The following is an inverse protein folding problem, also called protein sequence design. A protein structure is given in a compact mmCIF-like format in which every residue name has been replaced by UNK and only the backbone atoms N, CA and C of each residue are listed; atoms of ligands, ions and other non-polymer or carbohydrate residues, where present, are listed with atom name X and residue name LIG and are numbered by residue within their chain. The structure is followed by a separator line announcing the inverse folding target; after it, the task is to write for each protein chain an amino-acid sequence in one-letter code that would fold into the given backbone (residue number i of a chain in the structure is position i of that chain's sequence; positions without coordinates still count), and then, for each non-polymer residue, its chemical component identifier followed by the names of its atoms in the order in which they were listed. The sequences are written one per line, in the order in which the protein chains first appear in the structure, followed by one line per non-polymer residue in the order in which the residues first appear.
data_IF_597276131431
#
_entry.id   IF_597276131431
#
_cell.length_a   1.000
_cell.length_b   1.000
_cell.length_c   1.000
_cell.angle_alpha   90.00
_cell.angle_beta   90.00
_cell.angle_gamma   90.00
#
_symmetry.space_group_name_H-M   'P 1'
#
loop_
_entity.id
_entity.type
_entity.pdbx_description
1 polymer ?
#
# COMPACT_ATOMS: atom_id res chain seq x y z
N UNK A 1 -36.61 33.34 -11.83
CA UNK A 1 -37.74 32.61 -11.97
C UNK A 1 -37.39 31.10 -12.12
N UNK A 2 -38.15 30.10 -11.58
CA UNK A 2 -37.78 28.83 -11.18
C UNK A 2 -37.35 28.25 -12.79
N UNK A 3 -36.36 27.44 -12.53
CA UNK A 3 -36.04 26.08 -12.87
C UNK A 3 -34.82 25.13 -11.77
N UNK A 4 -35.76 24.61 -11.03
CA UNK A 4 -35.06 23.85 -10.38
C UNK A 4 -34.90 22.63 -12.03
N UNK A 5 -34.62 22.81 -12.97
CA UNK A 5 -34.44 21.09 -13.84
C UNK A 5 -33.84 20.23 -12.82
N UNK A 6 -34.50 19.24 -12.97
CA UNK A 6 -33.91 17.83 -12.48
C UNK A 6 -32.49 17.48 -12.93
N UNK A 7 -31.09 17.75 -12.47
CA UNK A 7 -30.16 17.27 -13.23
C UNK A 7 -30.38 15.28 -13.32
N UNK A 8 -29.58 15.59 -14.65
CA UNK A 8 -30.47 14.03 -15.01
C UNK A 8 -29.24 13.35 -14.13
N UNK A 9 -30.12 12.07 -13.65
CA UNK A 9 -28.88 11.09 -12.64
C UNK A 9 -28.15 10.36 -13.47
N UNK A 10 -27.28 10.04 -13.46
CA UNK A 10 -26.63 9.04 -14.06
C UNK A 10 -27.22 7.73 -14.23
N UNK A 11 -26.97 6.85 -15.18
CA UNK A 11 -27.64 5.64 -15.92
C UNK A 11 -27.55 4.87 -14.50
N UNK A 12 -28.80 4.11 -14.32
CA UNK A 12 -29.27 3.19 -13.21
C UNK A 12 -28.68 2.08 -13.65
N UNK A 13 -27.79 1.78 -14.62
CA UNK A 13 -26.98 0.64 -15.62
C UNK A 13 -25.67 0.85 -15.41
N UNK A 14 -25.10 2.13 -15.99
CA UNK A 14 -23.75 2.84 -15.50
C UNK A 14 -22.85 2.81 -13.80
N UNK A 15 -24.19 3.03 -13.10
CA UNK A 15 -23.97 2.74 -11.66
C UNK A 15 -23.60 1.53 -10.99
N UNK A 16 -24.76 0.42 -11.42
CA UNK A 16 -25.33 -0.69 -11.36
C UNK A 16 -23.57 -1.44 -11.73
N UNK A 17 -22.93 -1.42 -13.01
CA UNK A 17 -21.65 -1.41 -14.01
C UNK A 17 -20.43 -1.28 -13.25
N UNK A 18 -20.30 0.23 -12.31
CA UNK A 18 -19.27 0.78 -11.66
C UNK A 18 -18.99 -0.24 -10.56
N UNK A 19 -20.22 -0.31 -10.07
CA UNK A 19 -20.14 -1.24 -8.40
C UNK A 19 -19.79 -2.74 -8.62
N UNK A 20 -19.96 -2.99 -9.57
CA UNK A 20 -19.73 -4.59 -10.01
C UNK A 20 -18.06 -4.63 -10.68
N UNK A 21 -17.67 -3.48 -11.41
CA UNK A 21 -16.23 -2.87 -11.59
C UNK A 21 -15.66 -2.93 -10.34
N UNK A 22 -15.93 -2.19 -9.14
CA UNK A 22 -15.49 -1.64 -8.07
C UNK A 22 -15.33 -3.08 -7.11
N UNK A 23 -16.21 -3.70 -6.98
CA UNK A 23 -16.12 -5.35 -6.74
C UNK A 23 -15.39 -6.36 -7.12
N UNK A 24 -14.73 -6.09 -8.07
CA UNK A 24 -14.12 -7.12 -9.38
C UNK A 24 -12.68 -6.63 -9.08
N UNK A 25 -12.52 -5.56 -8.66
CA UNK A 25 -11.48 -4.93 -8.77
C UNK A 25 -10.76 -5.09 -7.01
N UNK A 26 -10.83 -4.68 -6.45
CA UNK A 26 -11.20 -5.04 -4.86
C UNK A 26 -11.03 -6.48 -4.50
N UNK A 27 -11.82 -7.75 -5.05
CA UNK A 27 -11.50 -9.09 -4.58
C UNK A 27 -10.98 -9.73 -5.79
N UNK A 28 -9.90 -9.42 -6.48
CA UNK A 28 -9.09 -9.75 -7.59
C UNK A 28 -7.69 -9.19 -7.12
N UNK A 29 -7.68 -8.01 -6.35
CA UNK A 29 -6.01 -7.47 -6.17
C UNK A 29 -5.55 -8.06 -5.08
N UNK A 30 -4.25 -9.28 -5.56
CA UNK A 30 -3.72 -10.17 -4.48
C UNK A 30 -2.91 -9.25 -3.14
N UNK A 31 -3.49 -9.05 -1.75
CA UNK A 31 -2.17 -8.87 -1.28
C UNK A 31 -1.75 -9.50 -0.86
N UNK A 32 -0.35 -9.87 -0.57
CA UNK A 32 0.75 -10.33 -0.37
C UNK A 32 0.55 -10.99 0.99
N UNK A 33 -0.16 -10.32 2.05
CA UNK A 33 -0.51 -11.25 3.58
C UNK A 33 -1.64 -12.32 3.22
N UNK A 34 -2.36 -11.73 2.54
CA UNK A 34 -3.82 -12.80 1.82
C UNK A 34 -3.22 -14.53 1.25
N UNK A 35 -2.54 -13.72 0.19
CA UNK A 35 -1.58 -14.70 -0.92
C UNK A 35 -0.80 -15.60 0.39
N UNK A 36 -0.05 -15.16 1.66
CA UNK A 36 1.15 -16.23 2.43
C UNK A 36 -0.04 -16.51 3.53
N UNK A 37 -1.24 -15.79 3.89
CA UNK A 37 -2.16 -16.71 4.69
C UNK A 37 -2.75 -17.77 4.26
N UNK A 38 -3.10 -17.70 2.27
CA UNK A 38 -3.54 -18.62 1.95
C UNK A 38 -2.43 -19.94 2.26
N UNK A 39 -1.43 -19.59 1.93
CA UNK A 39 -0.08 -20.78 1.29
C UNK A 39 0.33 -21.53 2.96
N UNK A 40 -0.06 -20.72 4.15
CA UNK A 40 0.11 -21.45 5.67
C UNK A 40 -1.32 -21.65 6.06
N UNK A 41 -2.38 -21.70 5.55
CA UNK A 41 -3.57 -22.09 5.77
C UNK A 41 -3.39 -23.55 4.96
N UNK A 42 -3.19 -23.71 4.13
CA UNK A 42 -2.71 -24.66 3.43
C UNK A 42 -1.62 -25.87 3.78
N UNK A 43 -0.82 -25.58 4.23
CA UNK A 43 -0.14 -26.17 4.65
C UNK A 43 -0.14 -26.69 6.57
N UNK A 44 -1.16 -26.14 6.88
CA UNK A 44 -1.79 -26.46 8.01
C UNK A 44 -2.94 -27.68 7.48
N UNK A 45 -3.70 -27.21 6.53
CA UNK A 45 -4.55 -28.71 6.01
C UNK A 45 -3.69 -29.71 5.60
N UNK A 46 -2.59 -29.86 5.47
CA UNK A 46 -1.54 -30.58 4.89
C UNK A 46 -1.04 -31.57 6.19
N UNK A 47 -1.01 -30.92 7.34
CA UNK A 47 -0.37 -31.42 8.74
C UNK A 47 -1.46 -32.04 9.19
N UNK A 48 -3.01 -31.64 8.62
CA UNK A 48 -4.41 -32.13 9.77
C UNK A 48 -4.14 -31.25 11.22
N UNK A 49 -4.26 -30.46 10.76
CA UNK A 49 -4.61 -29.15 11.60
C UNK A 49 -5.35 -27.93 10.71
N UNK A 50 -6.10 -27.80 10.28
CA UNK A 50 -6.74 -27.11 9.27
C UNK A 50 -7.76 -25.82 9.73
N UNK A 51 -7.94 -26.19 11.13
CA UNK A 51 -9.17 -25.31 12.38
C UNK A 51 -8.11 -24.35 12.96
N UNK A 52 -6.59 -24.15 12.94
CA UNK A 52 -6.00 -23.23 13.35
C UNK A 52 -5.62 -21.68 12.57
N UNK A 53 -5.85 -20.61 13.10
CA UNK A 53 -5.36 -19.31 12.05
C UNK A 53 -4.07 -19.46 12.10
N UNK A 54 -3.25 -19.77 10.62
CA UNK A 54 -1.99 -18.95 10.80
C UNK A 54 -1.34 -17.21 11.59
N UNK A 55 -2.62 -16.71 11.38
CA UNK A 55 -2.18 -15.87 11.94
C UNK A 55 -2.17 -15.56 13.50
N UNK A 56 -2.05 -16.52 13.90
CA UNK A 56 -2.14 -16.73 15.84
C UNK A 56 -1.72 -18.18 15.80
N UNK A 57 -0.75 -18.62 14.82
CA UNK A 57 0.21 -19.45 14.95
C UNK A 57 1.43 -19.35 15.51
N UNK A 58 2.65 -18.94 15.75
CA UNK A 58 3.60 -18.53 16.17
C UNK A 58 4.95 -19.36 16.26
N UNK A 59 5.92 -18.95 15.17
CA UNK A 59 7.16 -19.86 15.37
C UNK A 59 7.99 -18.66 16.07
N UNK A 60 8.86 -19.08 16.94
CA UNK A 60 9.59 -18.43 18.30
C UNK A 60 10.90 -19.28 17.95
N UNK A 61 12.07 -18.87 18.24
CA UNK A 61 12.86 -18.83 18.40
C UNK A 61 13.73 -18.44 20.10
N UNK A 62 14.23 -19.53 20.24
CA UNK A 62 14.98 -19.72 21.75
C UNK A 62 16.54 -19.73 22.07
N UNK A 63 17.31 -19.20 22.61
CA UNK A 63 18.79 -19.48 22.69
C UNK A 63 19.56 -20.60 23.65
N UNK A 64 17.99 -21.40 24.65
CA UNK A 64 17.98 -22.39 25.12
C UNK A 64 16.71 -23.71 25.37
N UNK A 65 17.27 -24.39 25.53
CA UNK A 65 15.95 -25.17 25.24
C UNK A 65 16.04 -26.58 26.60
N UNK A 66 14.73 -27.18 26.82
CA UNK A 66 14.63 -28.42 27.94
C UNK A 66 14.09 -29.39 27.14
N UNK A 67 15.02 -30.68 27.68
CA UNK A 67 14.73 -32.20 26.90
C UNK A 67 13.36 -32.70 27.59
N UNK A 68 11.67 -33.02 26.64
CA UNK A 68 10.36 -33.13 27.67
C UNK A 68 10.34 -34.57 26.47
N UNK A 69 9.84 -35.19 27.26
CA UNK A 69 9.22 -36.12 26.37
C UNK A 69 7.78 -36.01 26.27
N UNK A 70 6.90 -35.01 26.73
CA UNK A 70 5.66 -34.79 26.84
C UNK A 70 5.44 -33.72 25.55
N UNK A 71 6.08 -32.82 24.82
CA UNK A 71 6.57 -32.25 23.78
C UNK A 71 6.51 -32.93 22.53
N UNK A 72 5.77 -32.27 21.20
CA UNK A 72 6.09 -32.64 20.39
C UNK A 72 6.83 -32.46 19.68
N UNK A 73 7.77 -31.86 19.45
CA UNK A 73 9.12 -31.58 19.49
C UNK A 73 10.20 -32.24 20.24
N UNK A 74 9.88 -32.89 21.28
CA UNK A 74 10.57 -33.27 22.07
C UNK A 74 11.74 -32.46 23.15
N UNK A 75 11.26 -30.95 22.88
CA UNK A 75 12.38 -30.02 23.37
C UNK A 75 11.17 -28.58 24.41
N UNK A 76 11.03 -28.05 25.12
CA UNK A 76 10.36 -27.23 25.74
C UNK A 76 11.30 -25.88 26.49
N UNK A 77 10.38 -24.63 26.02
CA UNK A 77 11.39 -23.36 26.45
C UNK A 77 10.50 -22.64 27.63
N UNK A 78 10.99 -23.21 28.97
CA UNK A 78 10.43 -22.65 30.62
C UNK A 78 11.14 -21.62 30.85
N UNK A 79 10.50 -20.87 31.72
CA UNK A 79 11.27 -19.31 32.15
C UNK A 79 12.30 -18.73 30.43
N UNK A 80 12.10 -18.88 29.19
CA UNK A 80 12.53 -18.51 28.24
C UNK A 80 11.80 -17.29 27.52
N UNK A 81 12.23 -16.34 27.12
CA UNK A 81 11.88 -15.41 25.88
C UNK A 81 12.04 -15.65 24.68
N UNK A 82 11.40 -15.56 23.92
CA UNK A 82 12.00 -15.79 22.54
C UNK A 82 13.03 -14.89 22.26
N UNK A 83 13.61 -14.96 21.54
CA UNK A 83 14.49 -14.14 20.51
C UNK A 83 14.46 -13.54 19.41
N UNK A 84 13.63 -14.67 18.41
CA UNK A 84 12.89 -14.16 17.77
C UNK A 84 11.45 -14.90 17.48
N UNK A 85 10.34 -14.02 17.14
CA UNK A 85 8.82 -14.69 16.81
C UNK A 85 8.20 -14.06 15.94
N UNK A 86 7.41 -14.54 14.86
CA UNK A 86 7.02 -14.54 13.72
C UNK A 86 6.06 -15.42 13.78
N UNK A 87 4.42 -14.83 13.21
CA UNK A 87 3.86 -16.30 12.54
C UNK A 87 3.77 -16.72 11.74
N UNK A 88 2.94 -17.64 11.40
CA UNK A 88 3.34 -18.68 10.99
C UNK A 88 2.80 -18.01 8.74
N UNK A 89 2.11 -16.98 8.61
CA UNK A 89 1.69 -16.21 7.53
C UNK A 89 3.48 -15.62 7.39
N UNK A 90 3.56 -14.94 8.40
CA UNK A 90 4.70 -13.66 8.17
C UNK A 90 5.79 -15.14 7.46
N UNK A 91 5.98 -15.94 8.14
CA UNK A 91 7.19 -17.33 8.00
C UNK A 91 7.08 -17.75 6.64
N UNK A 92 5.70 -17.29 5.79
CA UNK A 92 5.97 -17.86 4.75
C UNK A 92 6.71 -16.73 3.65
N UNK A 93 6.24 -15.58 4.08
CA UNK A 93 7.06 -14.44 3.47
C UNK A 93 8.35 -13.82 3.85
N UNK A 94 8.90 -13.91 4.88
CA UNK A 94 10.07 -14.25 5.63
C UNK A 94 10.93 -15.17 5.19
N UNK A 95 10.42 -16.32 5.34
CA UNK A 95 11.22 -17.61 4.96
C UNK A 95 11.97 -17.50 6.51
N UNK A 96 12.65 -19.12 6.47
CA UNK A 96 14.25 -19.56 7.47
C UNK A 96 15.17 -18.70 7.18
N UNK A 97 16.08 -18.71 8.00
CA UNK A 97 17.09 -17.97 7.36
C UNK A 97 18.09 -19.01 6.91
N UNK A 98 18.68 -18.69 6.06
CA UNK A 98 20.00 -19.21 5.05
C UNK A 98 20.20 -20.52 6.20
N UNK A 99 21.15 -20.23 7.60
CA UNK A 99 21.57 -20.95 8.38
C UNK A 99 20.78 -22.30 8.96
N UNK A 100 19.03 -22.17 8.71
CA UNK A 100 18.40 -22.98 9.82
C UNK A 100 18.20 -24.39 8.07
N UNK A 101 18.47 -23.85 7.26
CA UNK A 101 18.66 -24.47 5.88
C UNK A 101 19.83 -25.65 5.94
N UNK A 102 20.60 -25.05 6.10
CA UNK A 102 22.18 -25.61 6.96
C UNK A 102 21.61 -26.55 7.94
N UNK A 103 21.08 -26.40 9.03
CA UNK A 103 21.33 -27.09 10.49
C UNK A 103 19.57 -27.50 10.23
N UNK A 104 18.77 -27.52 10.01
CA UNK A 104 17.11 -27.96 9.76
C UNK A 104 16.78 -29.21 10.63
N UNK A 105 17.63 -29.81 11.37
CA UNK A 105 17.80 -30.29 12.41
C UNK A 105 17.35 -29.79 13.53
N UNK A 106 18.15 -28.49 14.12
CA UNK A 106 18.43 -27.64 15.00
C UNK A 106 17.02 -26.83 15.18
N UNK A 107 16.00 -26.49 14.48
CA UNK A 107 14.86 -25.88 14.45
C UNK A 107 13.70 -26.24 15.27
N UNK A 108 13.73 -27.83 15.59
CA UNK A 108 13.11 -28.75 16.82
C UNK A 108 13.63 -28.67 18.27
N UNK A 109 15.00 -27.82 18.15
CA UNK A 109 15.46 -27.67 19.29
C UNK A 109 15.67 -26.45 19.94
N UNK A 110 16.21 -25.36 19.06
CA UNK A 110 16.12 -23.79 19.04
C UNK A 110 14.70 -23.22 18.64
N UNK A 111 13.45 -23.70 17.85
CA UNK A 111 12.36 -23.11 17.56
C UNK A 111 11.29 -24.52 18.18
N UNK A 112 10.34 -23.86 17.87
CA UNK A 112 8.81 -24.81 17.45
C UNK A 112 7.93 -23.67 16.99
N UNK A 113 6.50 -24.45 17.25
CA UNK A 113 5.59 -23.54 16.50
C UNK A 113 4.41 -23.63 18.01
N UNK A 114 3.97 -22.51 18.33
CA UNK A 114 2.94 -22.12 19.47
C UNK A 114 1.73 -21.80 19.09
N UNK A 115 0.70 -21.29 19.63
CA UNK A 115 -0.74 -20.89 19.97
C UNK A 115 -0.37 -19.54 20.77
N UNK A 116 0.73 -19.33 21.87
CA UNK A 116 0.62 -18.27 22.77
C UNK A 116 1.85 -17.56 21.91
N UNK A 117 1.52 -16.12 22.29
CA UNK A 117 2.50 -15.14 21.51
C UNK A 117 3.75 -14.97 22.34
N UNK A 118 4.75 -14.04 21.99
CA UNK A 118 6.05 -13.50 22.31
C UNK A 118 6.25 -13.49 24.12
N UNK A 119 4.93 -13.10 24.83
CA UNK A 119 5.15 -12.70 26.20
C UNK A 119 4.53 -13.56 27.34
N UNK A 120 4.41 -14.77 26.55
CA UNK A 120 4.18 -15.79 27.07
C UNK A 120 5.37 -16.38 27.97
N UNK A 121 5.39 -16.78 29.24
CA UNK A 121 6.34 -17.73 30.22
C UNK A 121 6.71 -18.83 30.06
N UNK A 122 6.07 -19.66 29.10
CA UNK A 122 6.77 -21.09 29.13
C UNK A 122 6.05 -21.63 27.79
N UNK A 123 6.87 -22.50 27.37
CA UNK A 123 6.24 -22.97 25.69
C UNK A 123 6.73 -24.19 25.39
N UNK A 124 5.80 -25.24 25.87
CA UNK A 124 5.59 -26.77 26.18
C UNK A 124 4.30 -27.24 25.60
N UNK A 125 3.79 -28.55 26.10
CA UNK A 125 2.74 -29.42 25.71
C UNK A 125 1.57 -28.57 25.96
N UNK A 126 1.28 -27.71 26.53
CA UNK A 126 0.14 -27.22 26.80
C UNK A 126 -0.24 -26.12 25.68
N UNK A 127 1.00 -25.37 25.15
CA UNK A 127 0.35 -24.63 23.92
C UNK A 127 1.07 -24.46 22.18
N UNK A 128 1.98 -25.85 22.45
CA UNK A 128 2.41 -26.28 21.20
C UNK A 128 1.43 -26.01 20.28
N UNK A 129 1.72 -26.04 19.15
CA UNK A 129 1.42 -26.56 17.43
C UNK A 129 2.23 -27.74 17.06
N UNK A 130 1.69 -29.02 16.60
CA UNK A 130 2.29 -30.19 16.34
C UNK A 130 2.80 -30.21 14.83
N UNK A 131 3.57 -29.37 14.59
CA UNK A 131 4.57 -28.95 13.68
C UNK A 131 5.69 -29.22 13.49
N UNK A 132 6.45 -29.89 13.33
CA UNK A 132 8.27 -30.00 12.93
C UNK A 132 8.96 -28.64 11.74
N UNK A 133 9.60 -27.88 12.22
CA UNK A 133 10.61 -27.07 12.12
C UNK A 133 11.02 -27.52 10.38
N UNK A 134 11.58 -28.37 10.36
CA UNK A 134 11.62 -29.35 8.93
C UNK A 134 11.37 -29.27 7.97
N UNK A 135 9.75 -29.82 8.43
CA UNK A 135 8.83 -30.25 7.77
C UNK A 135 7.95 -28.87 6.92
N UNK A 136 7.83 -27.76 8.22
CA UNK A 136 7.75 -26.14 7.62
C UNK A 136 8.66 -26.02 6.22
N UNK A 137 9.90 -26.19 6.46
CA UNK A 137 11.11 -25.72 5.96
C UNK A 137 10.81 -26.01 4.84
N UNK A 138 10.64 -28.00 4.38
CA UNK A 138 10.51 -28.63 3.19
C UNK A 138 9.37 -27.88 2.65
N UNK A 139 8.01 -27.56 2.95
CA UNK A 139 6.70 -27.08 2.37
C UNK A 139 7.29 -25.65 1.33
N UNK A 140 8.05 -24.95 2.57
CA UNK A 140 8.27 -23.69 1.96
C UNK A 140 9.30 -23.33 0.75
N UNK A 141 9.82 -24.68 0.99
CA UNK A 141 11.10 -24.68 -0.34
C UNK A 141 10.36 -25.74 -1.48
N UNK A 142 9.34 -26.06 -1.42
CA UNK A 142 8.41 -26.71 -2.34
C UNK A 142 7.42 -25.38 -3.48
N UNK A 143 7.46 -24.61 -2.61
CA UNK A 143 6.79 -23.44 -3.27
C UNK A 143 7.86 -21.88 -3.50
N UNK A 144 7.65 -21.84 -5.04
CA UNK A 144 8.22 -20.47 -4.94
C UNK A 144 7.49 -19.52 -4.64
N UNK A 145 7.12 -18.83 -3.37
CA UNK A 145 6.03 -17.86 -3.29
C UNK A 145 6.02 -16.30 -3.99
N UNK A 146 7.81 -16.27 -4.10
CA UNK A 146 7.84 -14.91 -4.78
C UNK A 146 7.49 -15.32 -6.55
N UNK A 147 7.64 -16.09 -7.33
CA UNK A 147 7.02 -16.29 -8.91
C UNK A 147 5.30 -16.74 -8.23
N UNK A 148 4.99 -17.03 -7.61
CA UNK A 148 3.14 -17.40 -7.32
C UNK A 148 2.82 -15.96 -7.23
N UNK A 149 3.25 -15.38 -6.06
CA UNK A 149 3.08 -13.99 -6.03
C UNK A 149 2.81 -12.78 -7.20
N UNK A 150 4.08 -13.03 -7.66
CA UNK A 150 4.38 -11.77 -8.87
C UNK A 150 2.95 -12.57 -10.17
N UNK A 151 3.04 -13.79 -10.77
CA UNK A 151 2.27 -14.05 -11.32
C UNK A 151 0.78 -13.58 -11.02
N UNK A 152 0.31 -13.85 -9.94
CA UNK A 152 -1.07 -13.64 -9.60
C UNK A 152 -1.15 -11.66 -9.47
N UNK A 153 -0.13 -10.78 -9.45
CA UNK A 153 -0.05 -9.54 -9.17
C UNK A 153 -0.26 -9.41 -11.21
N UNK A 154 0.58 -10.45 -11.63
CA UNK A 154 0.57 -9.83 -13.48
C UNK A 154 -0.92 -10.60 -14.03
N UNK A 155 -1.29 -11.18 -13.21
CA UNK A 155 -2.51 -11.90 -13.98
C UNK A 155 -3.73 -10.28 -13.65
N UNK A 156 -3.70 -10.11 -12.32
CA UNK A 156 -4.30 -9.09 -11.75
C UNK A 156 -4.97 -7.62 -12.41
N UNK A 157 -3.24 -7.44 -13.20
CA UNK A 157 -3.20 -5.79 -13.82
C UNK A 157 -3.69 -6.26 -15.16
N UNK A 158 -2.51 -7.57 -15.96
CA UNK A 158 -3.96 -8.03 -16.89
C UNK A 158 -5.20 -7.66 -17.18
N UNK A 159 -5.99 -8.44 -15.88
CA UNK A 159 -7.73 -8.33 -16.17
C UNK A 159 -8.11 -7.17 -15.58
N UNK A 160 -7.61 -6.46 -14.77
CA UNK A 160 -8.20 -5.19 -14.15
C UNK A 160 -7.36 -4.06 -13.95
N UNK A 161 -6.63 -4.13 -15.23
CA UNK A 161 -5.95 -2.39 -15.30
C UNK A 161 -6.53 -1.16 -15.61
N UNK A 162 -7.59 -1.60 -16.80
CA UNK A 162 -8.40 -0.59 -17.45
C UNK A 162 -9.60 -0.52 -16.63
N UNK A 163 -9.95 -1.53 -15.54
CA UNK A 163 -11.29 -1.53 -14.30
C UNK A 163 -10.65 -0.31 -13.67
N UNK A 164 -9.48 -0.67 -13.15
CA UNK A 164 -8.59 0.28 -12.13
C UNK A 164 -8.23 2.08 -12.15
N UNK A 165 -8.15 2.05 -13.70
CA UNK A 165 -7.98 3.27 -14.19
C UNK A 165 -9.69 3.95 -14.22
N UNK A 166 -9.99 3.12 -14.59
CA UNK A 166 -12.11 3.77 -14.48
C UNK A 166 -12.24 4.23 -13.49
N UNK A 167 -11.77 3.60 -12.60
CA UNK A 167 -12.34 3.50 -10.88
C UNK A 167 -11.60 4.86 -10.81
N UNK A 168 -10.17 4.97 -10.47
CA UNK A 168 -9.48 6.18 -10.25
C UNK A 168 -9.84 7.37 -11.17
N UNK A 169 -10.39 7.72 -12.25
CA UNK A 169 -11.00 8.39 -12.94
C UNK A 169 -12.02 8.94 -12.28
N UNK A 170 -13.00 8.23 -11.66
CA UNK A 170 -14.23 8.22 -11.39
C UNK A 170 -14.14 8.55 -9.87
N UNK A 171 -13.05 7.96 -8.96
CA UNK A 171 -12.82 8.73 -7.70
C UNK A 171 -12.01 10.58 -7.63
N UNK A 172 -11.35 10.69 -8.76
CA UNK A 172 -10.60 12.13 -8.81
C UNK A 172 -11.86 13.07 -9.09
N UNK A 173 -13.03 12.31 -10.05
CA UNK A 173 -14.29 13.37 -10.04
C UNK A 173 -15.20 13.49 -8.73
N UNK A 174 -15.43 12.16 -8.45
CA UNK A 174 -15.83 12.26 -7.05
C UNK A 174 -14.76 13.46 -6.00
N UNK A 175 -13.59 13.46 -5.81
CA UNK A 175 -12.97 14.12 -5.06
C UNK A 175 -13.32 15.48 -5.24
N UNK A 176 -12.73 16.12 -6.47
CA UNK A 176 -12.97 17.15 -7.27
C UNK A 176 -14.50 17.77 -6.86
N UNK A 177 -15.11 17.09 -6.94
CA UNK A 177 -16.85 17.56 -6.80
C UNK A 177 -17.01 18.13 -5.27
N UNK A 178 -16.43 16.81 -4.03
CA UNK A 178 -16.21 17.35 -3.17
C UNK A 178 -15.28 18.53 -2.39
N UNK A 179 -14.17 18.51 -3.17
CA UNK A 179 -13.57 19.57 -2.90
C UNK A 179 -14.19 20.91 -3.11
N UNK A 180 -14.96 20.99 -4.48
CA UNK A 180 -15.76 22.50 -5.05
C UNK A 180 -16.52 22.42 -3.72
N UNK A 181 -17.50 21.71 -3.51
CA UNK A 181 -18.60 21.36 -2.44
C UNK A 181 -18.14 22.37 -1.10
N UNK A 182 -16.71 21.99 -0.54
CA UNK A 182 -16.08 22.65 0.85
C UNK A 182 -15.73 23.54 0.37
N UNK A 183 -15.66 24.25 -1.24
CA UNK A 183 -14.69 25.76 -1.03
C UNK A 183 -13.27 24.94 -0.87
N UNK A 184 -12.69 24.34 -1.06
CA UNK A 184 -11.47 23.63 -1.28
C UNK A 184 -10.77 23.78 -3.14
N UNK A 185 -12.07 23.57 -3.71
CA UNK A 185 -11.33 23.60 -4.93
C UNK A 185 -12.10 24.93 -5.31
N UNK A 186 -11.93 26.48 -6.19
CA UNK A 186 -13.00 27.04 -6.70
C UNK A 186 -13.62 26.65 -8.24
N UNK A 187 -14.10 27.54 -8.19
CA UNK A 187 -15.31 26.80 -9.48
C UNK A 187 -14.08 27.04 -10.63
N UNK A 188 -13.22 27.51 -10.97
CA UNK A 188 -11.55 27.91 -11.67
C UNK A 188 -11.28 26.59 -11.81
N UNK A 189 -10.69 26.43 -10.41
CA UNK A 189 -9.79 25.45 -10.10
C UNK A 189 -10.03 24.12 -10.35
N UNK A 190 -11.27 23.27 -9.96
CA UNK A 190 -12.44 22.75 -10.47
C UNK A 190 -12.63 22.53 -11.86
N UNK A 191 -13.12 23.12 -12.77
CA UNK A 191 -13.24 23.43 -14.01
C UNK A 191 -11.16 23.11 -14.92
N UNK A 192 -10.70 23.82 -14.10
CA UNK A 192 -9.44 23.49 -15.31
C UNK A 192 -8.69 22.38 -14.33
N UNK A 193 -8.56 21.83 -13.94
CA UNK A 193 -8.59 20.79 -13.19
C UNK A 193 -8.59 19.03 -13.61
N UNK A 194 -10.02 19.04 -14.13
CA UNK A 194 -10.96 18.35 -14.71
C UNK A 194 -11.34 18.64 -16.14
N UNK A 195 -10.92 19.72 -16.73
CA UNK A 195 -10.91 19.72 -18.03
C UNK A 195 -9.32 19.45 -18.46
N UNK A 196 -8.05 19.35 -17.46
CA UNK A 196 -6.97 18.79 -17.66
C UNK A 196 -6.80 17.02 -17.86
N UNK A 197 -7.59 16.84 -17.53
CA UNK A 197 -7.29 14.92 -16.85
C UNK A 197 -8.28 14.29 -17.83
N UNK A 198 -9.99 14.78 -18.46
CA UNK A 198 -10.74 14.67 -18.78
C UNK A 198 -11.56 15.15 -20.04
N UNK A 199 -10.95 16.74 -20.79
CA UNK A 199 -11.73 17.46 -21.25
C UNK A 199 -13.30 17.64 -20.45
N UNK A 200 -13.70 18.76 -21.29
CA UNK A 200 -14.83 19.15 -21.06
C UNK A 200 -15.81 18.26 -21.03
N UNK A 201 -16.38 18.43 -19.68
CA UNK A 201 -17.31 17.25 -18.91
C UNK A 201 -18.64 17.39 -19.16
N UNK A 202 -19.38 17.13 -19.97
CA UNK A 202 -20.73 16.51 -19.99
C UNK A 202 -21.97 16.07 -18.67
N UNK A 203 -22.29 16.79 -18.23
CA UNK A 203 -23.27 16.03 -17.38
C UNK A 203 -24.47 15.60 -17.71
N UNK A 204 -25.03 13.83 -17.57
CA UNK A 204 -24.19 13.09 -16.03
C UNK A 204 -22.88 12.53 -16.88
N UNK A 205 -22.34 12.13 -16.05
CA UNK A 205 -20.93 11.53 -16.76
C UNK A 205 -21.69 10.10 -16.79
N UNK A 206 -20.86 9.47 -18.08
CA UNK A 206 -21.16 8.10 -18.42
C UNK A 206 -20.18 7.24 -18.12
N UNK A 207 -20.53 5.84 -18.01
CA UNK A 207 -19.52 5.21 -17.67
C UNK A 207 -18.75 4.90 -19.43
N UNK A 208 -18.53 4.92 -20.46
CA UNK A 208 -17.99 5.01 -21.85
C UNK A 208 -17.17 6.76 -21.19
N UNK A 209 -17.52 7.66 -20.95
CA UNK A 209 -16.58 8.95 -20.69
C UNK A 209 -15.75 8.57 -19.62
N UNK A 210 -15.69 7.98 -18.43
CA UNK A 210 -15.00 7.38 -17.95
C UNK A 210 -13.84 6.15 -18.20
N UNK A 211 -14.29 5.57 -19.15
CA UNK A 211 -13.43 4.65 -19.84
C UNK A 211 -12.63 4.62 -21.03
N UNK A 212 -12.98 6.18 -21.67
CA UNK A 212 -12.18 7.33 -22.81
C UNK A 212 -11.32 7.55 -21.96
N UNK A 213 -9.28 7.59 -22.92
CA UNK A 213 -8.47 8.29 -22.38
C UNK A 213 -8.64 9.28 -23.03
N UNK A 214 -7.97 10.75 -22.25
CA UNK A 214 -7.66 11.81 -22.55
C UNK A 214 -6.30 12.11 -23.03
N UNK A 215 -5.73 12.53 -24.25
CA UNK A 215 -4.20 12.76 -24.33
C UNK A 215 -3.77 13.89 -23.42
N UNK A 216 -2.40 13.57 -22.91
CA UNK A 216 -1.60 14.20 -22.18
C UNK A 216 -1.71 15.50 -22.11
N UNK A 217 -1.30 16.59 -21.34
CA UNK A 217 -1.32 18.37 -21.37
C UNK A 217 0.37 18.63 -20.81
N UNK A 218 0.28 20.38 -20.88
CA UNK A 218 1.68 20.03 -20.66
C UNK A 218 1.71 20.70 -18.99
N UNK A 219 0.27 20.34 -18.54
CA UNK A 219 0.13 21.15 -17.49
C UNK A 219 0.29 20.29 -16.13
N UNK A 220 0.40 18.94 -16.43
CA UNK A 220 0.39 17.45 -15.87
C UNK A 220 1.49 17.18 -15.10
N UNK A 221 1.97 17.02 -14.02
CA UNK A 221 3.70 16.67 -13.69
C UNK A 221 3.22 15.84 -12.18
N UNK A 222 4.65 15.05 -12.33
CA UNK A 222 4.72 14.67 -10.71
C UNK A 222 4.94 15.53 -9.87
N UNK A 223 4.80 15.21 -8.33
CA UNK A 223 5.05 15.52 -6.93
C UNK A 223 6.67 14.72 -6.92
N UNK A 224 7.41 15.86 -6.37
CA UNK A 224 8.25 15.30 -5.85
C UNK A 224 9.15 16.15 -4.82
N UNK A 225 9.99 15.77 -3.82
CA UNK A 225 10.87 15.64 -2.55
C UNK A 225 12.04 15.82 -2.66
N UNK A 226 12.48 16.17 -2.47
CA UNK A 226 14.43 16.54 -2.40
C UNK A 226 14.54 14.87 -3.66
N UNK A 227 13.91 15.18 -5.06
CA UNK A 227 14.15 14.17 -5.50
C UNK A 227 13.86 12.76 -5.66
N UNK A 228 13.06 12.33 -4.74
CA UNK A 228 12.05 11.31 -4.42
C UNK A 228 10.63 11.51 -4.75
N UNK A 229 10.00 10.87 -6.01
CA UNK A 229 8.83 11.10 -6.93
C UNK A 229 7.86 9.90 -6.64
N UNK A 230 6.97 10.99 -5.94
CA UNK A 230 5.53 10.34 -5.89
C UNK A 230 4.71 9.49 -6.49
N UNK A 231 4.56 8.28 -6.54
CA UNK A 231 3.98 7.26 -7.47
C UNK A 231 2.50 7.46 -8.08
N UNK A 232 1.29 7.91 -7.26
CA UNK A 232 0.45 7.77 -7.40
C UNK A 232 0.01 9.70 -7.39
N UNK A 233 0.64 10.42 -7.01
CA UNK A 233 0.01 12.12 -6.73
C UNK A 233 0.45 12.67 -7.95
N UNK A 234 -0.90 13.47 -8.59
CA UNK A 234 -0.67 14.44 -9.39
C UNK A 234 -0.41 16.03 -9.60
N UNK A 235 0.14 16.22 -10.15
CA UNK A 235 0.53 17.67 -10.03
C UNK A 235 -0.13 18.80 -11.02
N UNK A 236 -1.45 19.65 -10.95
CA UNK A 236 -1.31 20.65 -12.01
C UNK A 236 -0.77 22.13 -11.79
N UNK A 237 -0.05 22.61 -12.98
CA UNK A 237 0.87 23.60 -13.18
C UNK A 237 -0.91 24.67 -13.58
N UNK A 238 -1.50 25.70 -12.87
CA UNK A 238 -2.03 26.06 -13.24
C UNK A 238 -1.49 27.61 -13.66
N UNK A 239 -2.21 28.43 -14.47
CA UNK A 239 -1.86 29.70 -14.97
C UNK A 239 -1.59 30.47 -13.90
N UNK A 240 -0.10 31.39 -14.15
CA UNK A 240 0.45 32.16 -13.46
C UNK A 240 1.23 31.58 -12.17
N UNK A 241 1.61 30.11 -12.53
CA UNK A 241 2.34 29.22 -11.62
C UNK A 241 1.46 28.56 -10.59
N UNK A 242 0.40 28.73 -9.94
CA UNK A 242 0.10 28.25 -9.13
C UNK A 242 -0.13 26.89 -9.55
N UNK A 243 0.05 25.63 -8.42
CA UNK A 243 0.14 24.38 -8.09
C UNK A 243 -1.51 24.13 -7.29
N UNK A 244 -1.83 22.24 -7.72
CA UNK A 244 -3.26 21.97 -7.41
C UNK A 244 -2.52 20.94 -7.47
N UNK A 245 -2.81 20.16 -6.12
CA UNK A 245 -1.82 18.63 -6.03
C UNK A 245 -3.27 17.76 -5.32
N UNK A 246 -3.09 16.59 -6.61
CA UNK A 246 -3.93 15.39 -6.01
C UNK A 246 -3.38 14.78 -5.61
N UNK A 247 -3.97 13.96 -4.09
CA UNK A 247 -3.43 12.80 -3.47
C UNK A 247 -4.53 11.54 -3.62
N UNK A 248 -4.12 10.67 -3.91
CA UNK A 248 -5.50 9.63 -4.22
C UNK A 248 -5.67 9.01 -2.80
N UNK A 249 -6.80 8.97 -2.55
CA UNK A 249 -7.03 8.15 -0.91
C UNK A 249 -7.11 8.74 0.19
N UNK A 250 -6.03 10.19 0.19
CA UNK A 250 -6.27 11.45 0.97
C UNK A 250 -7.78 11.86 1.37
N UNK A 251 -8.25 12.08 2.77
CA UNK A 251 -9.00 12.77 3.04
C UNK A 251 -9.51 14.17 2.57
N UNK A 252 -8.63 14.96 2.13
CA UNK A 252 -8.14 16.34 1.66
C UNK A 252 -7.43 16.06 0.39
N UNK A 253 -8.20 15.61 -0.50
CA UNK A 253 -7.42 14.68 -1.61
C UNK A 253 -6.40 16.01 -2.68
N UNK A 254 -7.30 16.83 -2.82
CA UNK A 254 -7.31 18.43 -3.40
C UNK A 254 -6.07 19.32 -2.06
N UNK A 255 -5.34 19.88 -2.79
CA UNK A 255 -4.39 20.94 -1.88
C UNK A 255 -4.08 21.62 -3.13
N UNK A 256 -4.74 23.20 -2.99
CA UNK A 256 -4.26 24.57 -3.83
C UNK A 256 -3.39 25.19 -3.05
N UNK A 257 -2.00 25.73 -3.78
CA UNK A 257 -1.21 26.24 -3.75
C UNK A 257 -0.64 27.37 -4.53
N UNK A 258 -0.57 28.72 -4.23
CA UNK A 258 -0.51 29.96 -4.62
C UNK A 258 0.42 30.19 -5.51
N UNK A 259 1.89 29.88 -4.18
CA UNK A 259 3.64 30.19 -4.55
C UNK A 259 4.13 28.86 -4.08
N UNK A 260 5.23 28.33 -5.28
CA UNK A 260 6.37 28.02 -4.57
C UNK A 260 6.31 28.05 -3.35
N UNK A 261 6.41 29.12 -2.23
CA UNK A 261 6.79 29.30 -0.71
C UNK A 261 5.70 28.28 0.03
N UNK A 262 4.42 28.53 -0.44
CA UNK A 262 3.31 27.24 -0.23
C UNK A 262 2.98 26.45 0.01
N UNK A 263 4.12 25.70 -1.52
CA UNK A 263 4.47 24.59 -1.42
C UNK A 263 5.19 23.99 -0.55
N UNK A 264 6.11 24.50 -0.40
CA UNK A 264 7.59 24.17 0.27
C UNK A 264 6.53 24.12 1.91
N UNK A 265 5.78 25.53 2.21
CA UNK A 265 5.65 24.67 3.61
C UNK A 265 4.51 23.95 3.74
N UNK A 266 3.68 23.78 2.97
CA UNK A 266 3.03 22.63 3.20
C UNK A 266 3.33 21.39 3.07
N UNK A 267 4.68 21.19 2.54
CA UNK A 267 5.42 19.72 2.38
C UNK A 267 6.10 19.90 3.78
N UNK A 268 6.34 21.15 4.28
CA UNK A 268 7.15 20.68 5.72
C UNK A 268 5.98 20.34 6.92
N UNK A 269 4.81 20.97 6.45
CA UNK A 269 3.51 20.72 7.25
C UNK A 269 3.73 18.95 7.34
N UNK A 270 3.07 18.22 6.21
CA UNK A 270 3.20 17.18 6.43
C UNK A 270 4.41 16.10 6.75
N UNK A 271 5.74 16.36 6.70
CA UNK A 271 6.53 16.13 7.08
C UNK A 271 6.87 15.82 8.55
N UNK A 272 6.27 17.11 9.30
CA UNK A 272 6.73 17.63 10.53
C UNK A 272 5.93 16.72 11.80
N UNK A 273 4.89 16.26 11.67
CA UNK A 273 4.01 15.22 12.38
C UNK A 273 4.18 13.50 11.72
N UNK A 274 4.06 12.57 12.75
CA UNK A 274 4.41 11.65 12.83
C UNK A 274 3.28 10.68 11.33
N UNK A 275 2.08 10.89 12.32
CA UNK A 275 0.58 10.39 11.70
C UNK A 275 0.14 11.16 9.80
N UNK A 276 0.70 12.00 9.88
CA UNK A 276 0.72 12.95 8.60
C UNK A 276 1.50 12.90 7.51
N UNK A 277 3.18 11.95 8.44
CA UNK A 277 4.02 12.06 7.54
C UNK A 277 4.35 10.59 6.84
N UNK A 278 3.22 9.67 7.84
CA UNK A 278 3.01 8.30 7.17
C UNK A 278 2.41 8.34 6.16
N UNK A 279 1.10 9.24 6.80
CA UNK A 279 0.00 9.14 5.25
C UNK A 279 0.52 9.95 4.27
N UNK A 280 1.65 10.85 4.14
CA UNK A 280 2.14 11.47 2.83
C UNK A 280 3.06 10.56 2.51
N UNK A 281 4.10 9.66 3.46
CA UNK A 281 4.72 8.82 3.00
C UNK A 281 3.95 7.51 1.75
N UNK A 282 2.70 7.29 1.98
CA UNK A 282 2.25 5.78 1.46
C UNK A 282 1.84 6.28 -0.38
N UNK A 283 2.32 7.66 -0.76
CA UNK A 283 2.70 8.01 -1.89
C UNK A 283 3.88 8.01 -2.36
N UNK A 284 4.46 7.58 -1.72
CA UNK A 284 6.21 7.48 -2.66
C UNK A 284 6.18 5.29 -2.63
N UNK A 285 7.50 5.00 -3.29
CA UNK A 285 7.97 4.02 -3.45
C UNK A 285 8.63 3.31 -1.99
N UNK A 286 8.07 2.05 -1.92
CA UNK A 286 8.61 1.54 -0.22
C UNK A 286 10.15 1.68 -0.35
N UNK A 287 11.06 1.59 -1.54
CA UNK A 287 12.37 2.07 -1.60
C UNK A 287 12.63 3.07 -0.66
N UNK A 288 11.72 4.38 -1.79
CA UNK A 288 12.19 6.00 -1.49
C UNK A 288 11.36 6.08 -0.21
N UNK A 289 10.16 5.49 0.91
CA UNK A 289 10.02 5.44 1.95
C UNK A 289 11.42 5.07 2.96
N UNK A 290 11.70 3.94 2.45
CA UNK A 290 12.92 3.55 3.64
C UNK A 290 14.02 4.25 3.74
N UNK A 291 14.45 4.67 2.47
CA UNK A 291 15.63 5.84 1.93
C UNK A 291 14.75 6.73 3.04
N UNK A 292 14.05 7.65 2.60
CA UNK A 292 13.29 8.89 3.67
C UNK A 292 13.52 8.99 5.01
N UNK A 293 12.71 7.75 5.52
CA UNK A 293 12.89 7.09 6.99
C UNK A 293 14.84 7.13 7.79
N UNK A 294 15.48 6.50 7.21
CA UNK A 294 16.62 6.20 7.61
C UNK A 294 17.40 8.06 8.04
N UNK A 295 16.85 8.13 6.91
CA UNK A 295 17.94 10.28 6.36
C UNK A 295 16.15 11.18 6.76
N UNK A 296 15.44 10.87 7.63
CA UNK A 296 14.64 11.76 7.73
C UNK A 296 14.95 13.26 8.42
N UNK A 297 15.84 13.33 9.84
CA UNK A 297 16.78 14.02 10.44
C UNK A 297 17.21 15.15 9.34
N UNK A 298 18.36 14.70 8.46
CA UNK A 298 18.75 15.33 7.63
C UNK A 298 17.90 15.89 6.86
N UNK A 299 17.11 15.38 5.91
CA UNK A 299 15.65 15.47 5.13
C UNK A 299 14.88 17.11 6.04
N UNK A 300 14.80 17.05 6.65
CA UNK A 300 13.91 17.82 7.54
C UNK A 300 15.06 19.08 7.92
N UNK A 301 15.67 19.05 7.86
CA UNK A 301 16.87 20.40 8.34
C UNK A 301 17.27 20.90 7.03
N UNK A 302 17.43 19.71 6.01
CA UNK A 302 17.40 20.63 5.07
C UNK A 302 16.40 21.29 3.86
N UNK A 303 15.12 20.44 4.41
CA UNK A 303 13.67 21.02 4.05
C UNK A 303 13.31 22.58 4.75
N UNK A 304 13.45 22.94 6.15
CA UNK A 304 13.70 23.46 6.95
C UNK A 304 14.70 25.07 6.70
N UNK A 305 15.97 24.76 6.37
CA UNK A 305 17.36 25.32 5.86
C UNK A 305 16.63 26.09 4.47
N UNK A 306 16.16 25.59 4.16
CA UNK A 306 15.99 26.10 2.27
C UNK A 306 14.69 27.37 2.43
N UNK A 307 13.58 26.25 2.81
CA UNK A 307 12.57 27.08 3.15
C UNK A 307 13.07 28.50 3.68
N UNK A 308 13.54 28.60 5.15
CA UNK A 308 13.95 29.62 5.79
C UNK A 308 14.68 30.64 4.85
N UNK A 309 15.82 30.56 3.63
CA UNK A 309 16.29 31.21 2.88
C UNK A 309 15.52 31.18 1.55
N UNK A 310 13.88 31.03 1.35
CA UNK A 310 13.26 31.28 0.45
C UNK A 310 13.55 30.50 -1.07
N UNK A 311 14.37 29.89 -0.77
CA UNK A 311 14.65 28.91 -1.61
C UNK A 311 13.94 27.07 -1.63
N UNK A 312 13.29 27.01 -2.87
CA UNK A 312 12.12 25.89 -2.79
C UNK A 312 13.17 24.79 -4.38
N UNK A 313 14.55 24.66 -4.33
CA UNK A 313 15.07 24.14 -4.97
C UNK A 313 14.52 22.63 -4.93
N UNK A 314 14.48 21.92 -3.68
CA UNK A 314 14.13 21.11 -3.48
C UNK A 314 12.79 20.23 -3.23
N UNK A 315 12.04 21.02 -3.78
CA UNK A 315 10.44 20.41 -4.15
C UNK A 315 10.18 20.76 -5.97
N UNK A 316 9.44 19.57 -6.17
CA UNK A 316 9.28 18.95 -7.83
C UNK A 316 10.86 19.48 -8.15
N UNK A 317 12.02 18.99 -7.64
CA UNK A 317 13.48 19.24 -8.62
C UNK A 317 13.09 18.27 -9.44
N UNK A 318 12.60 17.39 -9.93
CA UNK A 318 12.58 16.09 -10.98
C UNK A 318 11.43 17.26 -12.07
N UNK A 319 10.41 17.56 -11.49
CA UNK A 319 9.30 18.22 -12.37
C UNK A 319 8.82 17.54 -13.30
N UNK A 320 8.84 16.19 -13.38
CA UNK A 320 8.44 15.44 -14.62
C UNK A 320 7.33 15.39 -15.30
N UNK A 321 6.79 15.75 -16.24
CA UNK A 321 6.11 16.13 -17.08
C UNK A 321 5.25 14.34 -17.23
N UNK A 322 3.93 14.76 -17.15
CA UNK A 322 2.81 13.12 -17.48
C UNK A 322 2.49 12.93 -18.56
N UNK A 323 2.97 11.79 -19.54
CA UNK A 323 2.74 11.97 -21.10
C UNK A 323 1.58 11.22 -20.92
N UNK A 324 0.40 11.26 -21.93
CA UNK A 324 -0.54 10.50 -22.78
C UNK A 324 -1.52 11.07 -21.06
N UNK A 325 -2.69 10.00 -21.69
CA UNK A 325 -3.68 10.01 -20.21
C UNK A 325 -3.53 9.89 -18.13
N UNK A 326 -3.46 10.79 -17.54
CA UNK A 326 -3.37 11.01 -16.33
C UNK A 326 -3.58 9.49 -15.49
N UNK A 327 -4.77 9.26 -16.24
CA UNK A 327 -5.05 7.71 -14.95
C UNK A 327 -4.45 6.96 -15.88
N UNK A 328 -4.11 6.55 -16.69
CA UNK A 328 -3.41 5.40 -17.61
C UNK A 328 -2.10 5.52 -17.01
N UNK A 329 -0.94 6.91 -17.01
CA UNK A 329 0.01 6.88 -16.35
C UNK A 329 -0.30 6.49 -14.63
N UNK A 330 -1.23 6.75 -13.88
CA UNK A 330 -1.56 6.28 -12.44
C UNK A 330 -1.55 4.94 -12.34
N UNK A 331 -2.55 3.97 -13.27
CA UNK A 331 -2.42 3.00 -13.16
C UNK A 331 -0.62 2.72 -13.66
N UNK A 332 -0.03 3.03 -14.19
CA UNK A 332 1.02 2.18 -14.84
C UNK A 332 2.42 2.21 -13.69
N UNK A 333 1.69 3.66 -12.83
CA UNK A 333 3.00 3.78 -12.14
C UNK A 333 2.44 3.54 -10.52
N UNK A 334 1.45 2.90 -10.20
CA UNK A 334 0.99 1.76 -9.59
C UNK A 334 1.25 0.59 -9.42
N UNK A 335 0.80 0.33 -10.62
CA UNK A 335 1.31 -0.91 -11.29
C UNK A 335 2.80 -1.33 -10.95
N UNK A 336 4.11 -0.60 -11.12
CA UNK A 336 5.14 -0.31 -11.20
C UNK A 336 5.79 -0.63 -9.77
N UNK A 337 5.17 0.27 -8.99
CA UNK A 337 5.39 0.58 -7.51
C UNK A 337 4.96 -0.94 -6.84
N UNK A 338 3.98 -1.11 -7.29
CA UNK A 338 3.57 -2.79 -6.70
C UNK A 338 4.45 -3.90 -6.79
N UNK A 339 5.13 -4.08 -8.00
CA UNK A 339 5.89 -4.92 -8.41
C UNK A 339 7.12 -4.62 -7.65
N UNK A 340 7.65 -2.79 -7.68
CA UNK A 340 8.73 -3.16 -6.86
C UNK A 340 9.07 -3.46 -5.52
N UNK A 341 7.53 -2.87 -4.94
CA UNK A 341 7.23 -3.44 -2.88
C UNK A 341 7.18 -5.07 -3.42
N UNK A 342 6.75 -5.91 -4.16
CA UNK A 342 6.91 -7.13 -4.00
C UNK A 342 7.91 -7.56 -3.95
N UNK A 343 8.83 -7.33 -5.04
CA UNK A 343 10.55 -7.52 -4.97
C UNK A 343 10.86 -7.30 -3.98
N UNK A 344 11.06 -5.98 -3.12
CA UNK A 344 11.74 -6.06 -2.26
C UNK A 344 11.18 -6.54 -0.92
N UNK A 345 10.31 -6.58 -0.87
CA UNK A 345 9.75 -7.58 0.41
C UNK A 345 9.84 -9.04 0.43
N UNK A 346 10.35 -9.72 -0.77
CA UNK A 346 10.25 -11.34 -0.89
C UNK A 346 11.83 -11.10 -1.18
N UNK A 347 12.79 -10.43 -1.82
CA UNK A 347 14.20 -10.62 -1.61
C UNK A 347 15.07 -9.72 -0.77
N UNK A 348 14.59 -8.91 0.07
CA UNK A 348 15.59 -8.25 0.99
C UNK A 348 15.99 -9.15 2.32
N UNK A 349 16.58 -8.64 2.91
CA UNK A 349 17.37 -9.34 4.03
C UNK A 349 16.53 -9.64 4.99
N UNK A 350 16.27 -10.64 6.13
CA UNK A 350 15.47 -10.88 7.22
C UNK A 350 15.49 -9.45 8.26
N UNK A 351 16.59 -8.95 8.61
CA UNK A 351 16.31 -7.62 9.14
C UNK A 351 15.80 -6.53 8.75
N UNK A 352 15.76 -6.26 7.07
CA UNK A 352 14.72 -5.35 6.65
C UNK A 352 13.32 -5.25 6.22
N UNK A 353 13.16 -6.76 6.04
CA UNK A 353 12.12 -7.62 5.73
C UNK A 353 11.21 -7.03 7.83
N UNK A 354 11.79 -7.60 8.29
CA UNK A 354 11.40 -7.01 9.71
C UNK A 354 10.90 -5.62 9.79
N UNK A 355 11.56 -4.72 9.55
CA UNK A 355 11.60 -3.48 9.54
C UNK A 355 10.54 -2.98 8.74
N UNK A 356 10.84 -2.98 7.17
CA UNK A 356 9.38 -3.16 6.35
C UNK A 356 8.14 -3.45 7.05
N UNK A 357 8.01 -4.70 7.73
CA UNK A 357 6.62 -5.34 8.56
C UNK A 357 6.32 -4.52 9.83
N UNK A 358 7.27 -4.08 10.20
CA UNK A 358 7.24 -2.83 11.57
C UNK A 358 6.57 -1.78 11.20
N UNK A 359 7.03 -1.50 9.95
CA UNK A 359 6.50 0.12 9.04
C UNK A 359 4.76 -0.07 8.97
N UNK A 360 4.46 -1.12 8.26
CA UNK A 360 3.61 -1.45 7.25
C UNK A 360 2.46 -1.99 8.98
N UNK A 361 2.62 -2.51 9.84
CA UNK A 361 1.94 -3.14 10.87
C UNK A 361 1.59 -1.11 12.03
N UNK A 362 2.55 -0.45 11.92
CA UNK A 362 2.84 1.04 12.58
C UNK A 362 1.19 1.80 10.98
N UNK A 363 1.53 1.89 9.96
CA UNK A 363 1.01 2.26 9.00
C UNK A 363 -0.43 1.19 8.88
N UNK A 364 -1.10 1.47 9.57
CA UNK A 364 -2.16 0.08 9.94
C UNK A 364 -2.64 -0.29 8.73
N UNK A 365 -2.21 -1.80 8.31
CA UNK A 365 -2.84 -2.86 7.49
C UNK A 365 -3.66 -2.24 6.26
N UNK A 366 -3.46 -1.10 5.20
CA UNK A 366 -3.76 -0.99 4.28
C UNK A 366 -2.48 -1.84 3.32
N UNK A 367 -2.56 -3.03 3.39
CA UNK A 367 -1.80 -3.71 2.20
C UNK A 367 -2.56 -3.13 0.68
N UNK A 368 -1.77 -2.41 0.12
CA UNK A 368 -1.56 -1.49 -0.52
C UNK A 368 -2.62 -0.18 -1.19
N UNK A 369 -1.83 0.35 -1.38
CA UNK A 369 -2.28 1.58 -1.73
C UNK A 369 -2.83 2.27 -2.95
N UNK A 370 -2.50 0.70 -4.10
CA UNK A 370 -3.53 0.99 -5.48
C UNK A 370 -4.91 1.05 -4.64
N UNK A 371 -5.82 0.49 -3.44
CA UNK A 371 -7.26 0.61 -3.58
C UNK A 371 -7.19 1.89 -2.99
N UNK A 372 -6.83 2.46 -2.54
CA UNK A 372 -6.71 4.37 -1.87
C UNK A 372 -6.86 4.98 -3.14
N UNK A 373 -6.35 4.51 -4.32
CA UNK A 373 -6.66 5.44 -5.69
C UNK A 373 -8.19 5.33 -6.38
N UNK A 374 -8.42 4.13 -5.82
CA UNK A 374 -9.93 4.18 -6.07
C UNK A 374 -10.89 4.48 -4.93
N UNK A 375 -10.43 4.93 -3.93
CA UNK A 375 -11.36 5.60 -2.68
C UNK A 375 -12.07 4.73 -2.04
N UNK A 376 -12.16 3.56 -1.85
CA UNK A 376 -12.63 2.66 -0.95
C UNK A 376 -12.54 3.58 0.74
N UNK A 377 -13.54 3.23 1.34
CA UNK A 377 -15.28 3.16 1.28
C UNK A 377 -16.06 3.80 1.11
N UNK A 378 -15.51 5.60 0.25
CA UNK A 378 -16.38 6.61 0.02
C UNK A 378 -16.92 6.56 -1.10
N UNK A 379 -16.60 5.24 -2.35
CA UNK A 379 -17.39 5.25 -3.68
C UNK A 379 -18.34 4.64 -3.19
N UNK A 380 -19.23 4.12 -2.56
CA UNK A 380 -20.30 3.50 -2.12
C UNK A 380 -21.46 4.50 -1.92
N UNK A 381 -21.66 5.69 -1.09
CA UNK A 381 -22.45 6.64 -0.77
C UNK A 381 -22.54 7.29 -1.65
N UNK A 382 -21.58 8.24 -2.45
CA UNK A 382 -21.40 9.36 -3.45
C UNK A 382 -22.25 9.11 -4.55
N UNK A 383 -21.85 7.53 -5.00
CA UNK A 383 -22.94 7.04 -6.11
C UNK A 383 -24.68 7.16 -6.15
N UNK A 384 -24.70 7.48 -4.03
CA UNK A 384 -26.15 7.68 -4.57
C UNK A 384 -27.06 8.73 -4.76
#
# INVERSE_FOLDING_TARGET
MNSTEPRPLPNAADKATLKAIANKVILACPGLQDVAHEIASDLLKQHGIPHLDPDHIYFHRFDAAQSSTKTFTGWEHIHAKPSESTTLTQLVIHRFRATDQDNADLLDLYGGFYTAGPDATNFNETNEVRLHGNDVLKSFWAIDFSTLYTDRLTAFWHDSGTDFRTLAKCNFLIKAVQARDKRQLSDEDFQFVTQQVMGPISWPVSLQYLQAEHPGTDSIRTLDVAGYVATNALRFVAPKGRQIVYLPGDTNAFQVLETATDMHYWILQRMNREEAREAFMTHFSLTDRQNITENITDLMNQLVSTWGKYDHHLINQKNQLILGDAFSWLRDSTEAAMFDEAALSLTSNSDLRKKLWIGYLSAGMKIFSPMAVVGWPIALPVIG
#
